data_IF_225771796695
#
_entry.id   IF_225771796695
#
_cell.length_a   1.000
_cell.length_b   1.000
_cell.length_c   1.000
_cell.angle_alpha   90.00
_cell.angle_beta   90.00
_cell.angle_gamma   90.00
#
_symmetry.space_group_name_H-M   'P 1'
#
loop_
_entity.id
_entity.type
_entity.pdbx_description
1 polymer ?
#
# COMPACT_ATOMS: atom_id res chain seq x y z
N UNK A 1 18.12 -0.52 30.61
CA UNK A 1 17.54 -0.68 29.38
C UNK A 1 18.06 0.52 28.54
N UNK A 2 18.70 0.16 27.27
CA UNK A 2 18.97 1.39 26.75
C UNK A 2 17.56 1.75 26.05
N UNK A 3 17.35 3.46 26.24
CA UNK A 3 16.38 3.88 25.89
C UNK A 3 16.93 4.24 24.40
N UNK A 4 16.75 3.40 23.29
CA UNK A 4 17.55 3.66 21.93
C UNK A 4 16.06 3.88 20.94
N UNK A 5 16.17 5.77 20.50
CA UNK A 5 15.26 5.73 19.49
C UNK A 5 16.25 6.04 17.61
N UNK A 6 14.95 5.45 16.94
CA UNK A 6 15.36 5.67 15.62
C UNK A 6 14.03 6.37 15.09
N UNK A 7 14.53 7.34 14.06
CA UNK A 7 13.36 7.86 13.42
C UNK A 7 13.68 7.49 11.95
N UNK A 8 12.02 7.05 11.53
CA UNK A 8 11.90 6.43 10.19
C UNK A 8 11.09 8.09 9.28
N UNK A 9 11.84 8.36 8.40
CA UNK A 9 11.27 9.32 7.75
C UNK A 9 10.79 9.15 6.14
N UNK A 10 9.18 9.01 5.67
CA UNK A 10 9.02 8.37 4.10
C UNK A 10 9.15 9.88 3.76
N UNK A 11 10.31 9.49 1.99
CA UNK A 11 10.02 10.67 1.68
C UNK A 11 8.95 10.82 0.24
N UNK A 12 7.84 9.77 0.64
CA UNK A 12 6.76 10.05 -0.53
C UNK A 12 6.50 10.30 -1.58
N UNK A 13 7.50 8.63 -2.33
CA UNK A 13 7.78 8.48 -3.72
C UNK A 13 6.09 9.39 -4.56
N UNK A 14 5.01 9.36 -3.97
CA UNK A 14 4.09 9.61 -4.71
C UNK A 14 3.88 11.13 -5.26
N UNK A 15 4.77 12.17 -4.37
CA UNK A 15 4.60 13.99 -4.52
C UNK A 15 3.40 14.59 -4.09
N UNK A 16 3.19 13.34 -2.73
CA UNK A 16 1.81 14.06 -1.56
C UNK A 16 2.53 15.45 -1.05
N UNK A 17 3.68 15.57 -0.65
CA UNK A 17 4.46 16.84 0.28
C UNK A 17 5.16 17.13 -1.21
N UNK A 18 5.66 18.21 -1.17
CA UNK A 18 6.23 19.43 -2.03
C UNK A 18 8.00 18.79 -1.78
N UNK A 19 8.64 18.53 -3.25
CA UNK A 19 10.11 18.31 -3.22
C UNK A 19 11.42 19.44 -2.04
N UNK A 20 10.71 20.93 -1.97
CA UNK A 20 11.22 22.01 -0.96
C UNK A 20 10.77 21.49 0.22
N UNK A 21 9.61 20.75 1.19
CA UNK A 21 9.36 20.08 2.30
C UNK A 21 9.94 18.79 2.84
N UNK A 22 10.49 18.05 1.41
CA UNK A 22 11.00 16.97 1.79
C UNK A 22 12.58 17.18 2.20
N UNK A 23 13.00 18.42 1.17
CA UNK A 23 14.64 18.50 1.51
C UNK A 23 14.21 19.61 3.27
N UNK A 24 13.56 20.24 3.50
CA UNK A 24 13.82 21.12 4.81
C UNK A 24 13.52 20.16 5.99
N UNK A 25 12.55 18.50 5.54
CA UNK A 25 12.43 17.64 6.45
C UNK A 25 13.64 17.10 6.55
N UNK A 26 14.55 17.14 5.92
CA UNK A 26 15.49 15.91 5.99
C UNK A 26 16.87 16.95 6.35
N UNK A 27 16.77 18.06 6.08
CA UNK A 27 18.03 18.52 7.00
C UNK A 27 17.21 19.09 8.59
N UNK A 28 16.07 19.17 8.58
CA UNK A 28 15.73 19.80 10.16
C UNK A 28 16.06 18.19 10.84
N UNK A 29 15.77 16.63 10.49
CA UNK A 29 15.95 15.74 11.01
C UNK A 29 17.27 15.05 11.06
N UNK A 30 18.23 15.95 10.83
CA UNK A 30 20.07 15.74 11.11
C UNK A 30 20.32 15.95 12.35
N UNK A 31 19.97 17.29 12.95
CA UNK A 31 21.03 17.83 14.37
C UNK A 31 19.56 16.77 15.56
N UNK A 32 18.46 15.85 15.04
CA UNK A 32 18.37 15.43 16.32
C UNK A 32 18.55 14.26 17.49
N UNK A 33 19.97 14.06 16.55
CA UNK A 33 21.00 13.37 17.82
C UNK A 33 20.15 11.68 17.38
N UNK A 34 19.53 11.01 16.78
CA UNK A 34 18.61 9.61 16.66
C UNK A 34 19.50 9.48 15.45
N UNK A 35 19.47 7.74 15.52
CA UNK A 35 19.55 7.37 13.49
C UNK A 35 18.29 7.52 13.18
N UNK A 36 18.78 7.94 11.94
CA UNK A 36 17.69 8.46 10.95
C UNK A 36 17.66 7.67 9.37
N UNK A 37 16.64 7.05 9.10
CA UNK A 37 15.91 5.73 7.76
C UNK A 37 15.23 6.53 6.94
N UNK A 38 15.90 7.24 5.90
CA UNK A 38 15.29 8.02 5.30
C UNK A 38 14.85 6.89 3.64
N UNK A 39 13.32 7.14 4.17
CA UNK A 39 12.42 5.69 3.01
C UNK A 39 12.12 6.66 1.68
N UNK A 40 12.66 6.05 0.21
CA UNK A 40 11.28 6.60 -0.80
C UNK A 40 10.20 6.45 -0.45
N UNK A 41 9.81 5.12 -0.48
CA UNK A 41 8.05 5.05 -0.06
C UNK A 41 7.79 3.99 1.48
N UNK A 42 7.49 3.86 1.93
CA UNK A 42 7.46 3.87 3.59
C UNK A 42 5.91 2.51 3.07
N UNK A 43 5.44 2.63 2.03
CA UNK A 43 4.04 1.81 1.84
C UNK A 43 4.78 0.80 0.92
N UNK A 44 5.59 0.66 0.13
CA UNK A 44 6.33 0.25 -0.48
C UNK A 44 7.22 -0.73 0.05
N UNK A 45 8.07 -0.32 1.30
CA UNK A 45 8.53 -1.04 2.13
C UNK A 45 7.70 -1.83 2.99
N UNK A 46 6.70 -1.57 3.05
CA UNK A 46 5.54 -2.57 4.42
C UNK A 46 5.32 -3.68 3.36
N UNK A 47 5.26 -3.75 2.42
CA UNK A 47 4.91 -4.65 1.46
C UNK A 47 5.91 -5.71 1.19
N UNK A 48 7.59 -5.22 0.78
CA UNK A 48 8.54 -5.95 0.09
C UNK A 48 9.39 -5.81 1.33
N UNK A 49 9.41 -5.18 1.76
CA UNK A 49 10.98 -4.84 3.00
C UNK A 49 10.91 -5.24 4.27
N UNK A 50 9.54 -6.42 5.11
CA UNK A 50 9.30 -6.52 5.93
C UNK A 50 10.35 -6.54 6.86
N UNK A 51 11.35 -7.61 6.55
CA UNK A 51 12.44 -8.01 7.55
C UNK A 51 13.43 -6.55 8.31
N UNK A 52 13.56 -6.04 7.33
CA UNK A 52 14.28 -4.36 7.81
C UNK A 52 13.35 -3.79 9.07
N UNK A 53 12.12 -3.89 8.40
CA UNK A 53 11.45 -3.01 9.48
C UNK A 53 11.18 -3.95 10.54
N UNK A 54 11.10 -5.64 10.94
CA UNK A 54 11.30 -6.15 11.99
C UNK A 54 12.55 -5.78 12.80
N UNK A 55 13.85 -5.59 12.00
CA UNK A 55 14.92 -5.71 12.53
C UNK A 55 14.75 -4.22 13.56
N UNK A 56 14.11 -3.31 13.01
CA UNK A 56 14.15 -2.24 13.80
C UNK A 56 13.54 -2.16 15.37
N UNK A 57 12.45 -3.14 15.43
CA UNK A 57 11.69 -3.80 16.26
C UNK A 57 13.03 -3.80 17.47
N UNK A 58 13.70 -4.57 16.77
CA UNK A 58 14.99 -5.84 17.20
C UNK A 58 15.81 -4.69 18.02
N UNK A 59 16.42 -3.57 17.39
CA UNK A 59 17.68 -2.68 17.45
C UNK A 59 17.00 -1.19 18.25
N UNK A 60 16.00 -1.34 18.32
CA UNK A 60 15.47 -0.12 18.59
C UNK A 60 14.40 -0.12 19.86
N UNK A 61 14.42 0.45 20.84
CA UNK A 61 13.45 0.68 22.44
C UNK A 61 11.72 1.63 21.45
N UNK A 62 12.60 1.90 20.98
CA UNK A 62 11.46 3.37 19.96
C UNK A 62 11.68 3.80 18.64
N UNK A 63 10.19 3.71 18.01
CA UNK A 63 10.72 4.12 16.51
C UNK A 63 9.71 5.54 16.28
N UNK A 64 10.29 6.73 16.06
CA UNK A 64 9.33 7.55 15.61
C UNK A 64 9.47 7.47 13.71
N UNK A 65 7.95 7.84 13.51
CA UNK A 65 7.76 7.72 12.05
C UNK A 65 7.44 9.50 11.67
N UNK A 66 8.07 9.70 10.86
CA UNK A 66 7.22 10.86 10.16
C UNK A 66 7.12 10.64 8.54
N UNK A 67 5.68 10.72 8.44
CA UNK A 67 5.18 9.69 6.97
C UNK A 67 3.50 10.15 6.92
N UNK A 68 2.78 9.54 6.65
CA UNK A 68 1.46 9.87 6.35
C UNK A 68 0.76 9.95 7.37
N UNK A 69 -0.78 10.31 7.39
CA UNK A 69 -1.48 10.09 8.78
C UNK A 69 -1.36 8.74 9.53
N UNK A 70 -1.51 9.23 10.57
CA UNK A 70 -1.24 7.74 11.61
C UNK A 70 -2.70 6.40 11.25
N UNK A 71 -3.69 6.82 11.09
CA UNK A 71 -4.91 5.80 10.68
C UNK A 71 -4.05 5.08 9.53
N UNK A 72 -3.36 5.93 8.63
CA UNK A 72 -3.45 5.15 7.41
C UNK A 72 -1.92 3.66 7.66
N UNK A 73 -0.63 4.23 8.45
CA UNK A 73 0.23 3.98 8.90
C UNK A 73 0.13 3.04 9.56
N UNK A 74 -0.61 3.10 10.55
CA UNK A 74 -1.69 1.79 11.93
C UNK A 74 -2.01 0.68 11.32
N UNK A 75 -2.47 1.05 10.06
CA UNK A 75 -3.58 -0.19 9.46
C UNK A 75 -2.91 -0.95 8.06
N UNK A 76 -1.96 0.04 7.64
CA UNK A 76 -0.63 -0.60 6.48
C UNK A 76 0.00 -1.90 7.26
N UNK A 77 0.32 -1.36 8.48
CA UNK A 77 1.47 -2.11 9.20
C UNK A 77 0.75 -3.63 9.17
N UNK A 78 -0.45 -3.46 9.96
CA UNK A 78 -1.34 -4.26 10.46
C UNK A 78 -1.87 -5.38 9.23
N UNK A 79 -2.42 -4.72 7.69
CA UNK A 79 -2.34 -5.76 7.42
C UNK A 79 -1.51 -6.43 6.21
N UNK A 80 0.12 -5.45 6.03
CA UNK A 80 1.05 -5.87 5.71
C UNK A 80 1.53 -7.23 6.30
N UNK A 81 1.37 -6.98 7.89
CA UNK A 81 2.39 -7.94 8.55
C UNK A 81 3.80 -7.19 8.61
N UNK A 82 3.41 -6.01 9.32
CA UNK A 82 4.66 -5.62 9.91
C UNK A 82 4.60 -5.50 11.39
N UNK A 83 5.98 -5.77 12.13
CA UNK A 83 5.79 -6.29 13.56
C UNK A 83 6.56 -4.84 14.05
N UNK A 84 5.87 -3.66 14.41
CA UNK A 84 6.56 -2.50 15.16
C UNK A 84 5.68 -2.43 16.37
N UNK A 85 6.37 -2.45 17.49
CA UNK A 85 5.97 -2.49 18.77
C UNK A 85 5.65 -0.94 19.71
N UNK A 86 6.59 -0.63 19.44
CA UNK A 86 6.79 0.65 20.33
C UNK A 86 6.80 1.74 19.13
N UNK A 87 5.67 2.23 18.51
CA UNK A 87 6.22 3.55 17.24
C UNK A 87 5.14 4.69 17.43
N UNK A 88 5.41 5.48 16.98
CA UNK A 88 4.76 6.93 17.40
C UNK A 88 4.49 7.61 15.61
N UNK A 89 3.84 8.20 14.99
CA UNK A 89 3.26 8.64 13.74
C UNK A 89 3.23 9.99 13.80
N UNK A 90 3.75 11.12 13.01
CA UNK A 90 3.88 12.35 13.03
C UNK A 90 3.22 12.26 11.48
N UNK A 91 2.30 12.99 11.30
CA UNK A 91 1.52 13.24 9.97
C UNK A 91 2.33 14.61 9.35
N UNK A 92 3.31 14.00 8.19
CA UNK A 92 3.44 15.28 7.38
C UNK A 92 3.26 15.62 6.48
N UNK A 93 1.24 15.28 6.16
CA UNK A 93 0.36 15.97 5.03
C UNK A 93 -0.22 17.05 5.77
N UNK A 94 -0.28 17.45 6.82
CA UNK A 94 -1.02 18.68 7.38
C UNK A 94 0.02 19.07 8.61
N UNK A 95 1.10 18.67 8.76
CA UNK A 95 1.89 19.65 9.72
C UNK A 95 2.82 20.29 9.19
N UNK A 96 3.28 21.74 9.57
CA UNK A 96 4.54 22.07 9.19
C UNK A 96 5.88 21.81 9.28
N UNK A 97 7.07 21.87 8.52
CA UNK A 97 8.59 21.67 8.99
C UNK A 97 8.55 21.55 10.63
N UNK A 98 8.40 23.41 11.19
CA UNK A 98 8.66 23.49 11.99
C UNK A 98 8.38 22.66 12.86
N UNK A 99 6.68 22.13 13.13
CA UNK A 99 5.58 21.44 14.05
C UNK A 99 6.34 20.44 13.89
N UNK A 100 6.69 19.65 12.72
CA UNK A 100 7.03 18.02 12.75
C UNK A 100 8.02 17.70 13.60
N UNK A 101 9.15 18.58 13.56
CA UNK A 101 10.54 18.17 14.16
C UNK A 101 10.41 18.58 15.96
N UNK A 102 9.83 19.53 15.87
CA UNK A 102 9.38 19.90 17.35
C UNK A 102 8.66 18.71 18.52
N UNK A 103 7.89 18.38 17.30
CA UNK A 103 6.77 16.80 18.06
C UNK A 103 8.19 15.99 17.93
N UNK A 104 8.97 15.40 16.83
CA UNK A 104 9.43 14.15 16.60
C UNK A 104 10.86 14.56 18.20
N UNK A 105 11.50 16.11 17.80
CA UNK A 105 12.74 16.18 19.05
C UNK A 105 12.13 16.00 20.79
N UNK A 106 10.57 16.46 20.65
CA UNK A 106 9.90 16.27 22.04
C UNK A 106 9.89 14.78 22.35
N UNK A 107 9.47 14.05 21.53
CA UNK A 107 9.75 12.41 22.26
C UNK A 107 10.79 11.99 22.17
N UNK A 108 12.08 11.86 21.72
CA UNK A 108 13.70 11.53 22.03
C UNK A 108 13.83 11.95 23.48
N UNK A 109 13.91 10.69 23.96
CA UNK A 109 14.08 11.09 25.12
C UNK A 109 15.93 11.49 25.76
N UNK A 110 16.39 10.49 25.01
CA UNK A 110 17.80 10.14 25.13
C UNK A 110 18.86 10.38 23.89
N UNK A 111 19.67 11.44 23.58
CA UNK A 111 20.39 12.00 22.47
C UNK A 111 21.76 10.57 22.00
N UNK A 112 21.84 9.85 20.67
CA UNK A 112 22.88 9.33 20.84
C UNK A 112 24.08 9.63 20.57
N UNK A 113 25.68 9.32 21.48
CA UNK A 113 26.49 9.71 20.78
C UNK A 113 27.04 9.66 19.33
N UNK A 114 26.95 8.60 18.58
CA UNK A 114 26.73 8.31 17.40
C UNK A 114 25.87 8.05 16.59
N UNK A 115 25.28 9.21 15.46
CA UNK A 115 24.15 8.49 15.08
C UNK A 115 24.40 8.14 13.46
N UNK A 116 23.47 7.96 12.25
CA UNK A 116 24.20 7.99 10.84
C UNK A 116 22.72 8.23 10.70
N UNK A 117 22.84 9.13 9.22
CA UNK A 117 21.29 8.89 8.39
C UNK A 117 21.96 7.85 7.31
N UNK A 118 20.47 7.46 7.09
CA UNK A 118 20.94 6.14 5.54
C UNK A 118 19.51 6.25 4.95
N UNK A 119 19.95 6.87 3.29
CA UNK A 119 18.39 6.50 2.57
C UNK A 119 18.67 4.79 2.27
N UNK A 120 17.27 4.77 2.03
CA UNK A 120 17.10 3.38 1.31
C UNK A 120 16.02 3.42 0.49
N UNK A 121 16.46 3.11 -0.79
CA UNK A 121 15.36 2.94 -2.18
C UNK A 121 15.12 1.68 -1.87
N UNK A 122 13.96 1.14 -3.08
CA UNK A 122 13.32 -0.09 -3.23
C UNK A 122 13.05 -0.36 -4.49
N UNK A 123 13.71 -1.33 -5.68
CA UNK A 123 13.47 -1.45 -6.77
C UNK A 123 11.59 -2.20 -6.80
N UNK A 124 10.72 -1.11 -6.89
CA UNK A 124 9.78 -1.27 -6.97
C UNK A 124 8.91 -1.08 -8.24
N UNK A 125 8.76 -2.00 -9.27
CA UNK A 125 8.79 -1.74 -10.73
C UNK A 125 7.02 -0.90 -10.67
N UNK A 126 6.61 -0.93 -10.28
CA UNK A 126 4.96 -0.74 -10.22
C UNK A 126 5.06 0.59 -8.76
N UNK A 127 4.41 1.63 -8.87
CA UNK A 127 4.15 2.52 -7.69
C UNK A 127 3.36 1.67 -6.64
N UNK A 128 3.89 1.71 -5.21
CA UNK A 128 3.19 1.16 -4.20
C UNK A 128 1.87 1.67 -3.66
N UNK A 129 0.51 1.79 -5.16
CA UNK A 129 -0.37 1.99 -4.49
C UNK A 129 -1.56 1.08 -4.27
N UNK A 130 -1.93 0.61 -3.59
CA UNK A 130 -3.41 -0.62 -2.94
C UNK A 130 -3.73 0.07 -1.59
N UNK A 131 -5.45 -0.23 -1.81
CA UNK A 131 -6.22 0.19 -0.60
C UNK A 131 -5.63 -0.76 0.72
N UNK A 132 -5.53 0.10 1.85
CA UNK A 132 -5.60 -0.41 3.49
C UNK A 132 -7.22 -0.33 3.71
N UNK A 133 -6.95 -1.42 4.48
CA UNK A 133 -8.39 -1.76 5.03
C UNK A 133 -8.38 -1.58 6.76
N UNK A 134 -8.79 -0.57 7.11
CA UNK A 134 -9.19 -0.19 8.83
C UNK A 134 -10.42 -0.61 9.20
N UNK A 135 -9.82 -1.88 10.04
CA UNK A 135 -10.04 -3.22 10.43
C UNK A 135 -11.33 -2.42 11.34
N UNK A 136 -11.35 -1.55 12.17
CA UNK A 136 -11.91 -1.15 13.33
C UNK A 136 -13.56 -0.04 13.11
N UNK A 137 -13.24 -0.32 11.71
CA UNK A 137 -14.59 0.53 11.05
C UNK A 137 -15.01 -0.42 9.97
N UNK A 138 -14.15 -1.84 9.83
CA UNK A 138 -15.01 -3.18 7.95
C UNK A 138 -16.33 -3.52 8.51
N UNK A 139 -16.95 -2.76 8.18
CA UNK A 139 -18.25 -3.89 8.53
C UNK A 139 -18.39 -5.06 8.07
N UNK A 140 -17.47 -5.63 7.12
CA UNK A 140 -17.29 -7.14 6.43
C UNK A 140 -18.43 -6.74 5.69
N UNK A 141 -19.47 -5.52 4.82
CA UNK A 141 -20.13 -5.69 3.81
C UNK A 141 -19.59 -5.99 2.67
N UNK A 142 -18.73 -6.50 2.21
CA UNK A 142 -17.59 -6.95 1.32
C UNK A 142 -18.21 -5.84 -0.62
N UNK A 143 -18.35 -4.84 -0.18
CA UNK A 143 -18.99 -3.64 -1.38
C UNK A 143 -17.46 -3.71 -2.20
N UNK A 144 -16.39 -3.38 -1.59
CA UNK A 144 -15.16 -2.93 -2.09
C UNK A 144 -14.46 -3.93 -3.30
N UNK A 145 -14.54 -5.29 -2.68
CA UNK A 145 -14.34 -6.79 -3.13
C UNK A 145 -15.77 -6.88 -3.93
N UNK A 146 -16.41 -6.44 -4.26
CA UNK A 146 -17.46 -6.74 -5.45
C UNK A 146 -16.99 -6.07 -6.43
N UNK A 147 -16.79 -4.44 -6.14
CA UNK A 147 -16.38 -3.53 -7.01
C UNK A 147 -15.10 -4.08 -7.86
N UNK A 148 -14.40 -4.16 -6.79
CA UNK A 148 -13.17 -4.54 -7.97
C UNK A 148 -12.87 -5.19 -8.53
N UNK A 149 -12.72 -5.19 -9.78
CA UNK A 149 -12.14 -6.11 -10.99
C UNK A 149 -11.23 -6.34 -11.28
N UNK A 150 -10.30 -6.07 -10.55
CA UNK A 150 -8.70 -6.37 -10.39
C UNK A 150 -7.97 -7.45 -9.67
N UNK A 151 -9.05 -7.96 -9.12
CA UNK A 151 -8.55 -9.01 -8.01
C UNK A 151 -8.05 -9.11 -6.89
N UNK A 152 -7.90 -7.45 -6.69
CA UNK A 152 -7.24 -6.95 -5.48
C UNK A 152 -7.65 -7.65 -4.01
N UNK A 153 -8.70 -7.72 -3.70
CA UNK A 153 -9.45 -8.52 -2.67
C UNK A 153 -9.97 -9.89 -2.78
N UNK A 154 -9.47 -10.82 -1.50
CA UNK A 154 -10.03 -11.63 -1.17
C UNK A 154 -11.74 -12.20 0.02
N UNK A 155 -12.50 -12.24 -0.84
CA UNK A 155 -13.67 -11.69 0.19
C UNK A 155 -14.58 -13.50 0.60
N UNK A 156 -15.03 -13.85 1.77
CA UNK A 156 -15.50 -14.79 1.81
C UNK A 156 -17.24 -14.36 2.92
N UNK A 157 -17.21 -13.01 2.95
CA UNK A 157 -18.47 -12.61 4.14
C UNK A 157 -17.50 -13.15 5.43
N UNK A 158 -16.97 -13.51 6.03
CA UNK A 158 -16.26 -14.04 7.23
C UNK A 158 -14.84 -13.17 7.15
N UNK A 159 -14.61 -12.89 6.01
CA UNK A 159 -13.18 -12.45 6.33
C UNK A 159 -13.25 -11.31 4.70
N UNK A 160 -12.54 -10.39 4.74
CA UNK A 160 -11.79 -9.49 3.59
C UNK A 160 -10.83 -8.81 4.17
N UNK A 161 -9.75 -9.38 3.06
CA UNK A 161 -8.59 -9.32 3.10
C UNK A 161 -8.24 -8.74 1.65
N UNK A 162 -6.49 -7.91 1.51
CA UNK A 162 -5.99 -7.32 0.23
C UNK A 162 -4.86 -8.41 0.05
N UNK A 163 -5.53 -9.42 -0.73
CA UNK A 163 -4.92 -10.30 -1.04
C UNK A 163 -3.82 -10.36 -2.32
N UNK A 164 -3.79 -8.95 -3.34
CA UNK A 164 -3.70 -8.74 -4.45
C UNK A 164 -3.15 -7.17 -4.19
N UNK A 165 -2.12 -6.78 -3.67
CA UNK A 165 -1.89 -5.13 -3.63
C UNK A 165 -1.68 -4.53 -4.75
N UNK A 166 -0.50 -5.30 -5.27
CA UNK A 166 0.16 -4.05 -6.40
C UNK A 166 -0.98 -4.84 -7.66
N UNK A 167 -2.08 -5.83 -7.57
CA UNK A 167 -2.92 -5.71 -8.42
C UNK A 167 -3.83 -4.71 -8.51
N UNK A 168 -3.61 -3.69 -7.69
CA UNK A 168 -4.89 -2.40 -7.99
C UNK A 168 -4.59 -1.64 -9.00
N UNK A 169 -4.83 -1.21 -9.58
CA UNK A 169 -5.34 0.07 -10.63
C UNK A 169 -4.56 1.16 -9.94
N UNK A 170 -3.28 1.98 -10.52
CA UNK A 170 -3.05 3.14 -10.20
C UNK A 170 -4.24 3.98 -10.14
N UNK A 171 -4.12 5.14 -9.19
CA UNK A 171 -4.80 6.29 -8.83
C UNK A 171 -6.49 6.19 -9.32
N UNK A 172 -7.35 4.83 -8.95
CA UNK A 172 -8.18 4.50 -8.30
C UNK A 172 -8.67 4.51 -7.44
N UNK A 173 -9.52 5.31 -6.42
CA UNK A 173 -9.76 4.96 -5.12
C UNK A 173 -11.27 4.42 -5.44
N UNK A 174 -11.95 3.64 -6.30
CA UNK A 174 -13.62 3.89 -6.49
C UNK A 174 -14.03 2.68 -5.14
N UNK A 175 -13.16 2.15 -5.15
CA UNK A 175 -13.65 0.86 -4.05
C UNK A 175 -14.12 1.65 -2.05
N UNK A 176 -12.87 2.23 -2.17
CA UNK A 176 -12.66 3.72 -0.78
C UNK A 176 -14.20 4.33 -0.98
N UNK A 177 -14.87 5.10 -2.43
CA UNK A 177 -15.58 6.11 -2.45
C UNK A 177 -16.79 5.57 -2.20
N UNK A 178 -16.81 4.11 -2.20
CA UNK A 178 -18.21 3.30 -2.17
C UNK A 178 -17.91 2.79 -0.18
N UNK A 179 -17.29 2.64 0.09
CA UNK A 179 -17.10 1.99 1.57
C UNK A 179 -18.03 2.84 2.33
N UNK A 180 -19.47 2.36 2.86
CA UNK A 180 -20.42 3.46 3.84
C UNK A 180 -19.73 3.39 4.93
N UNK A 181 -18.62 2.88 5.32
CA UNK A 181 -17.84 3.02 6.96
C UNK A 181 -16.28 3.67 6.59
N UNK A 182 -16.25 4.30 5.56
CA UNK A 182 -15.09 4.82 5.49
C UNK A 182 -13.71 4.15 5.49
N UNK A 183 -13.78 2.72 5.29
CA UNK A 183 -13.41 1.91 6.20
C UNK A 183 -11.82 1.39 4.94
N UNK A 184 -11.62 1.95 3.67
CA UNK A 184 -10.57 1.94 2.94
C UNK A 184 -9.84 3.48 2.98
N UNK A 185 -8.76 2.97 2.50
CA UNK A 185 -7.73 4.03 2.69
C UNK A 185 -6.93 3.67 1.42
N UNK A 186 -6.25 4.94 1.02
CA UNK A 186 -5.61 5.17 -0.06
C UNK A 186 -4.06 6.24 0.04
N UNK A 187 -3.42 5.89 1.00
CA UNK A 187 -2.44 7.02 1.55
C UNK A 187 -1.64 8.22 0.07
N UNK A 188 -1.57 7.19 -0.34
CA UNK A 188 -0.78 7.81 -1.84
C UNK A 188 -2.41 8.65 -2.73
N UNK A 189 -3.07 9.06 -2.26
CA UNK A 189 -4.38 10.03 -2.52
C UNK A 189 -3.89 11.18 -2.27
N UNK A 190 -3.82 11.92 -3.40
CA UNK A 190 -3.37 13.64 -3.17
C UNK A 190 -4.43 14.45 -1.82
N UNK A 191 -5.49 14.06 -2.27
CA UNK A 191 -6.26 14.98 -1.54
C UNK A 191 -6.55 14.63 0.09
N UNK A 192 -6.94 15.36 1.08
CA UNK A 192 -6.32 15.11 2.93
C UNK A 192 -7.97 14.80 2.98
N UNK A 193 -8.12 13.71 3.04
CA UNK A 193 -9.67 13.19 3.43
C UNK A 193 -9.49 11.94 4.16
N UNK A 194 -10.80 11.67 4.22
CA UNK A 194 -10.87 10.04 5.24
C UNK A 194 -10.01 9.19 4.33
N UNK A 195 -10.54 9.16 2.69
CA UNK A 195 -10.16 7.98 2.12
C UNK A 195 -8.98 7.88 1.93
N UNK A 196 -8.02 9.25 2.47
CA UNK A 196 -6.11 9.24 2.38
C UNK A 196 -5.72 8.65 3.84
N UNK A 197 -6.49 8.73 4.99
CA UNK A 197 -6.25 8.29 5.78
C UNK A 197 -6.46 9.31 7.39
N UNK A 198 -6.86 10.69 6.76
CA UNK A 198 -7.11 11.54 8.13
C UNK A 198 -8.76 10.48 8.78
N UNK A 199 -8.52 11.14 10.27
CA UNK A 199 -10.23 10.66 10.93
C UNK A 199 -11.29 11.05 10.17
N UNK A 200 -11.90 10.23 9.59
CA UNK A 200 -13.33 10.37 9.27
C UNK A 200 -14.48 11.00 9.93
N UNK A 201 -14.64 12.26 9.77
CA UNK A 201 -15.60 13.00 10.51
C UNK A 201 -16.87 12.17 10.89
N UNK A 202 -18.09 11.97 11.80
CA UNK A 202 -18.98 11.74 11.64
C UNK A 202 -20.13 11.71 11.22
N UNK A 203 -20.34 13.28 10.81
CA UNK A 203 -21.11 13.77 9.75
C UNK A 203 -20.70 13.88 7.91
N UNK A 204 -21.38 12.60 7.36
CA UNK A 204 -21.71 12.89 6.59
C UNK A 204 -22.28 11.12 5.95
N UNK A 205 -23.07 10.61 6.17
CA UNK A 205 -24.21 9.51 5.63
C UNK A 205 -23.66 10.10 3.64
N UNK A 206 -23.20 10.00 2.82
CA UNK A 206 -23.23 10.33 1.60
C UNK A 206 -24.60 9.34 1.55
N UNK A 207 -25.20 10.11 0.74
CA UNK A 207 -26.47 9.53 0.32
C UNK A 207 -26.43 8.42 -0.87
N UNK A 208 -26.38 7.13 -0.28
CA UNK A 208 -27.04 5.91 -1.26
C UNK A 208 -28.06 6.88 -2.92
N UNK A 209 -28.04 6.82 -3.97
CA UNK A 209 -28.80 6.58 -4.92
C UNK A 209 -29.20 5.33 -5.50
N UNK A 210 -30.32 4.64 -5.02
CA UNK A 210 -30.82 3.30 -5.20
C UNK A 210 -30.55 2.69 -6.39
N UNK A 211 -30.51 3.59 -7.04
CA UNK A 211 -30.16 3.17 -8.93
C UNK A 211 -28.82 2.37 -9.17
N UNK A 212 -28.08 2.16 -8.14
CA UNK A 212 -26.34 2.06 -8.35
C UNK A 212 -26.53 0.38 -8.07
N UNK A 213 -27.32 0.07 -7.40
CA UNK A 213 -27.36 -1.42 -6.98
C UNK A 213 -27.64 -2.30 -8.16
N UNK A 214 -28.14 -1.40 -9.08
CA UNK A 214 -28.51 -2.95 -10.07
C UNK A 214 -27.27 -2.91 -11.61
N UNK A 215 -26.43 -1.83 -11.54
CA UNK A 215 -25.06 -1.81 -12.30
C UNK A 215 -24.00 -2.42 -11.53
N UNK A 216 -23.69 -2.47 -10.30
CA UNK A 216 -22.88 -2.88 -9.70
C UNK A 216 -23.32 -4.39 -9.47
N UNK A 217 -24.39 -5.16 -9.22
CA UNK A 217 -24.84 -6.63 -9.47
C UNK A 217 -24.21 -7.29 -10.92
N UNK A 218 -25.12 -5.91 -11.83
CA UNK A 218 -24.26 -6.86 -13.47
C UNK A 218 -22.95 -6.70 -13.33
N UNK A 219 -22.38 -5.65 -12.81
CA UNK A 219 -20.88 -5.62 -12.89
C UNK A 219 -19.94 -7.08 -12.27
N UNK A 220 -20.04 -7.29 -10.86
CA UNK A 220 -20.04 -8.41 -10.86
C UNK A 220 -20.12 -9.99 -11.20
N UNK A 221 -21.26 -10.43 -11.55
CA UNK A 221 -21.69 -11.28 -12.15
C UNK A 221 -20.68 -11.19 -14.14
N UNK A 222 -20.42 -10.07 -14.43
CA UNK A 222 -19.53 -10.24 -15.23
C UNK A 222 -17.87 -10.42 -15.27
N UNK A 223 -17.77 -10.08 -13.91
CA UNK A 223 -16.51 -10.31 -12.99
C UNK A 223 -16.46 -11.93 -13.15
N UNK A 224 -17.51 -12.30 -12.13
CA UNK A 224 -17.03 -13.87 -11.81
C UNK A 224 -17.20 -14.79 -13.18
N UNK A 225 -17.82 -14.48 -14.41
CA UNK A 225 -18.14 -15.41 -15.31
C UNK A 225 -16.94 -14.92 -15.81
N UNK A 226 -15.82 -13.83 -16.26
CA UNK A 226 -14.28 -13.72 -16.76
C UNK A 226 -13.31 -14.59 -15.78
N UNK A 227 -13.57 -14.64 -14.60
CA UNK A 227 -12.71 -15.42 -13.67
C UNK A 227 -12.40 -17.04 -14.14
N UNK A 228 -14.16 -17.05 -14.65
CA UNK A 228 -14.32 -18.71 -14.92
C UNK A 228 -14.10 -19.20 -16.19
N UNK A 229 -14.25 -18.08 -16.85
CA UNK A 229 -13.70 -18.24 -18.66
C UNK A 229 -12.12 -18.62 -18.64
N UNK A 230 -10.99 -17.48 -17.89
CA UNK A 230 -9.93 -18.22 -17.54
C UNK A 230 -9.48 -19.43 -17.26
N UNK A 231 -10.31 -20.31 -16.23
CA UNK A 231 -9.80 -21.38 -15.56
C UNK A 231 -10.55 -22.61 -16.28
N UNK A 232 -11.32 -23.11 -16.98
CA UNK A 232 -11.65 -23.97 -17.70
C UNK A 232 -11.06 -23.85 -18.96
N UNK A 233 -10.16 -24.77 -19.19
CA UNK A 233 -10.09 -25.43 -20.73
C UNK A 233 -8.79 -24.56 -21.43
N UNK A 234 -8.86 -23.01 -21.43
CA UNK A 234 -8.28 -22.02 -22.17
C UNK A 234 -6.71 -22.33 -21.82
N UNK A 235 -6.27 -22.86 -20.80
CA UNK A 235 -5.02 -23.26 -19.98
C UNK A 235 -4.18 -24.72 -21.12
N UNK A 236 -5.45 -25.73 -20.72
CA UNK A 236 -4.99 -26.72 -21.56
C UNK A 236 -5.19 -26.38 -23.45
N UNK A 237 -5.82 -26.01 -23.19
CA UNK A 237 -6.19 -25.48 -25.01
C UNK A 237 -4.87 -24.97 -25.35
N UNK A 238 -4.05 -23.84 -24.88
CA UNK A 238 -3.51 -23.02 -25.28
C UNK A 238 -1.49 -24.00 -24.95
N UNK A 239 -1.86 -24.67 -24.44
CA UNK A 239 -0.77 -25.50 -24.11
C UNK A 239 -0.52 -26.70 -25.34
N UNK A 240 -2.15 -27.35 -25.26
CA UNK A 240 -2.12 -27.91 -26.74
C UNK A 240 -1.62 -27.73 -28.15
N UNK A 241 -1.96 -26.47 -28.45
CA UNK A 241 -1.60 -25.48 -29.21
C UNK A 241 -0.22 -25.30 -29.73
N UNK A 242 0.38 -24.90 -28.43
CA UNK A 242 1.96 -24.74 -28.08
C UNK A 242 2.51 -25.94 -28.60
N UNK A 243 1.95 -27.28 -27.83
CA UNK A 243 2.56 -28.74 -28.81
C UNK A 243 2.41 -28.67 -29.94
N UNK A 244 1.38 -28.31 -30.37
CA UNK A 244 1.08 -28.83 -32.19
C UNK A 244 1.82 -27.78 -32.63
N UNK A 245 2.09 -26.72 -32.54
CA UNK A 245 3.19 -25.62 -33.22
C UNK A 245 4.06 -26.20 -32.95
N UNK A 246 4.58 -26.46 -31.84
CA UNK A 246 6.19 -27.17 -31.52
C UNK A 246 6.51 -27.89 -32.75
N UNK A 247 5.40 -29.37 -33.08
CA UNK A 247 5.68 -30.62 -33.92
C UNK A 247 5.65 -29.97 -35.35
N UNK A 248 4.78 -29.47 -35.69
CA UNK A 248 4.64 -28.63 -37.04
C UNK A 248 5.83 -27.79 -36.78
N UNK A 249 6.44 -27.02 -36.57
CA UNK A 249 7.71 -26.75 -36.61
C UNK A 249 8.90 -27.44 -36.55
N UNK A 250 8.93 -28.88 -35.82
CA UNK A 250 9.62 -29.75 -36.24
C UNK A 250 9.46 -31.02 -37.41
N UNK A 251 8.50 -30.57 -37.88
CA UNK A 251 8.46 -31.53 -39.09
C UNK A 251 8.69 -30.62 -40.23
N UNK A 252 8.82 -29.43 -39.93
CA UNK A 252 9.13 -28.26 -41.42
C UNK A 252 10.55 -28.23 -41.29
N UNK A 253 11.11 -28.38 -39.97
CA UNK A 253 12.59 -28.44 -40.26
C UNK A 253 13.08 -30.08 -40.47
N UNK A 254 12.63 -31.18 -40.30
CA UNK A 254 12.63 -32.36 -40.54
C UNK A 254 12.68 -32.41 -42.54
N UNK A 255 11.68 -31.94 -43.02
CA UNK A 255 11.44 -32.26 -44.54
C UNK A 255 11.23 -30.76 -45.06
N UNK A 256 12.41 -30.28 -45.20
CA UNK A 256 13.08 -29.11 -45.60
C UNK A 256 12.49 -29.11 -47.30
N UNK A 257 10.99 -28.17 -48.05
CA UNK A 257 10.68 -28.03 -49.33
C UNK A 257 12.06 -28.13 -49.90
N UNK A 258 12.62 -28.63 -50.49
CA UNK A 258 13.23 -28.12 -51.80
C UNK A 258 12.52 -27.66 -53.10
N UNK A 259 12.56 -26.68 -53.06
CA UNK A 259 11.91 -25.52 -53.81
C UNK A 259 12.89 -24.69 -54.25
N UNK A 260 12.92 -25.64 -55.70
CA UNK A 260 14.03 -24.74 -56.76
C UNK A 260 13.11 -23.59 -57.06
#
# INVERSE_FOLDING_TARGET
MTNKTCLIFCNCGAGIISDDKKEELSEAFKPLGVDIYELHDLCAFSLNEKDFLHELDQNYDKTLIAACYPRAIKNMFEQNGVQLSNYEVFNFREAGVEQITADVSAKIEEKQDETFYEIKNIDLKVPAWYPIIDKSRCTLCGQCARFCVFGVYSYNKKSLEVANPLSCKNNCPACGRTCPASAIIFPRLPENSALSGAEPSDNKKAAGNDQKGNLFVMLNERNNARRNIFRQGAFQQAEEEKKRALEELKNSLKNPKNDA
#
